data_IF_379396827191
#
_entry.id   IF_379396827191
#
_cell.length_a   1.000
_cell.length_b   1.000
_cell.length_c   1.000
_cell.angle_alpha   90.00
_cell.angle_beta   90.00
_cell.angle_gamma   90.00
#
_symmetry.space_group_name_H-M   'P 1'
#
loop_
_entity.id
_entity.type
_entity.pdbx_description
1 polymer ?
#
# COMPACT_ATOMS: atom_id res chain seq x y z
N UNK A 1 22.67 43.17 -23.31
CA UNK A 1 21.54 43.28 -22.56
C UNK A 1 21.10 41.80 -22.00
N UNK A 2 21.89 40.89 -20.72
CA UNK A 2 20.77 39.99 -20.09
C UNK A 2 19.82 40.50 -19.53
N UNK A 3 18.13 40.08 -20.00
CA UNK A 3 17.28 39.87 -19.46
C UNK A 3 17.12 38.75 -18.54
N UNK A 4 17.77 39.26 -17.12
CA UNK A 4 17.42 38.18 -16.00
C UNK A 4 15.48 37.49 -16.05
N UNK A 5 15.24 36.65 -16.73
CA UNK A 5 14.44 35.73 -16.57
C UNK A 5 13.74 36.02 -14.61
N UNK A 6 13.00 36.89 -14.52
CA UNK A 6 12.85 37.26 -13.18
C UNK A 6 11.72 35.86 -13.01
N UNK A 7 11.92 34.84 -11.50
CA UNK A 7 11.39 34.21 -10.98
C UNK A 7 9.99 35.00 -10.57
N UNK A 8 8.58 34.19 -10.93
CA UNK A 8 7.54 34.38 -10.52
C UNK A 8 6.99 33.59 -9.49
N UNK A 9 6.30 33.88 -8.46
CA UNK A 9 5.54 32.72 -8.10
C UNK A 9 4.48 32.55 -8.28
N UNK A 10 4.32 31.33 -8.62
CA UNK A 10 3.02 30.39 -8.97
C UNK A 10 2.29 29.38 -8.06
N UNK A 11 1.41 29.87 -8.01
CA UNK A 11 0.28 28.96 -6.89
C UNK A 11 0.00 27.70 -7.86
N UNK A 12 0.10 26.69 -7.56
CA UNK A 12 0.04 25.00 -7.57
C UNK A 12 -0.85 24.58 -6.69
N UNK A 13 -1.65 23.68 -7.37
CA UNK A 13 -2.83 23.01 -6.53
C UNK A 13 -2.19 21.66 -7.17
N UNK A 14 -2.43 20.43 -6.43
CA UNK A 14 -2.01 18.90 -7.00
C UNK A 14 -2.96 18.16 -6.45
N UNK A 15 -3.57 17.68 -6.90
CA UNK A 15 -4.70 16.54 -6.59
C UNK A 15 -4.13 15.03 -7.09
N UNK A 16 -4.22 14.34 -5.59
CA UNK A 16 -3.34 13.28 -5.83
C UNK A 16 -4.70 12.24 -5.63
N UNK A 17 -5.09 11.30 -6.11
CA UNK A 17 -5.61 10.23 -5.55
C UNK A 17 -5.09 9.07 -5.02
N UNK A 18 -4.94 8.92 -3.56
CA UNK A 18 -4.14 7.93 -2.96
C UNK A 18 -4.86 6.00 -3.10
N UNK A 19 -6.10 6.56 -3.02
CA UNK A 19 -6.95 4.87 -2.78
C UNK A 19 -8.58 5.43 -3.45
N UNK A 20 -9.17 4.66 -3.44
CA UNK A 20 -10.34 4.59 -4.45
C UNK A 20 -11.15 5.73 -3.33
N UNK A 21 -10.80 6.02 -1.92
CA UNK A 21 -11.43 6.73 -1.04
C UNK A 21 -10.74 7.88 -0.79
N UNK A 22 -9.76 7.93 -0.99
CA UNK A 22 -8.75 9.03 -0.16
C UNK A 22 -7.93 10.09 -1.22
N UNK A 23 -8.05 11.13 -1.21
CA UNK A 23 -7.67 12.18 -2.34
C UNK A 23 -6.63 12.74 -1.32
N UNK A 24 -5.35 12.76 -1.81
CA UNK A 24 -4.45 13.95 -1.18
C UNK A 24 -4.52 15.57 -1.91
N UNK A 25 -4.96 16.48 -1.22
CA UNK A 25 -4.65 17.58 -2.08
C UNK A 25 -3.62 18.48 -1.20
N UNK A 26 -2.65 18.90 -1.89
CA UNK A 26 -1.47 20.13 -1.73
C UNK A 26 -1.87 21.40 -2.79
N UNK A 27 -1.34 22.57 -1.45
CA UNK A 27 -1.75 23.67 -2.22
C UNK A 27 -0.45 24.19 -1.53
N UNK A 28 0.97 25.14 -2.63
CA UNK A 28 1.74 25.77 -2.33
C UNK A 28 2.10 26.40 -3.87
N UNK A 29 3.23 27.51 -2.88
CA UNK A 29 3.86 28.53 -3.96
C UNK A 29 4.79 27.78 -4.42
N UNK A 30 4.99 27.79 -5.87
CA UNK A 30 6.23 27.53 -6.75
C UNK A 30 6.95 28.54 -7.10
N UNK A 31 8.48 28.82 -7.11
CA UNK A 31 9.14 30.09 -7.87
C UNK A 31 9.61 29.21 -9.18
N UNK A 32 9.36 30.50 -10.42
CA UNK A 32 9.85 29.85 -11.54
C UNK A 32 10.18 30.79 -12.37
N UNK A 33 10.66 30.39 -13.83
CA UNK A 33 11.14 31.50 -14.50
C UNK A 33 9.71 32.01 -15.48
N UNK A 34 8.87 30.78 -15.65
CA UNK A 34 7.76 30.47 -16.21
C UNK A 34 6.87 29.72 -15.72
N UNK A 35 5.83 29.56 -16.98
CA UNK A 35 4.51 28.80 -16.58
C UNK A 35 4.79 27.48 -16.70
N UNK A 36 5.69 26.76 -17.71
CA UNK A 36 6.17 25.73 -18.36
C UNK A 36 7.27 24.98 -17.06
N UNK A 37 8.06 26.34 -16.16
CA UNK A 37 8.62 25.29 -15.53
C UNK A 37 8.16 24.91 -14.44
N UNK A 38 7.10 25.80 -13.98
CA UNK A 38 6.25 25.65 -12.66
C UNK A 38 5.26 24.36 -13.01
N UNK A 39 5.01 23.96 -14.12
CA UNK A 39 3.94 22.75 -14.25
C UNK A 39 5.20 21.48 -13.85
N UNK A 40 6.60 21.49 -14.83
CA UNK A 40 7.51 20.37 -14.65
C UNK A 40 7.84 19.95 -12.86
N UNK A 41 7.94 21.21 -12.59
CA UNK A 41 8.44 21.62 -10.90
C UNK A 41 7.37 20.53 -10.18
N UNK A 42 6.00 21.29 -10.72
CA UNK A 42 4.40 20.30 -9.87
C UNK A 42 4.63 19.15 -10.24
N UNK A 43 5.03 18.32 -11.60
CA UNK A 43 5.01 17.17 -11.78
C UNK A 43 5.67 16.49 -11.26
N UNK A 44 7.21 16.97 -10.90
CA UNK A 44 8.01 16.41 -9.97
C UNK A 44 7.67 16.28 -8.53
N UNK A 45 6.90 17.33 -8.16
CA UNK A 45 6.59 17.12 -6.82
C UNK A 45 5.70 15.97 -6.75
N UNK A 46 4.49 15.70 -7.82
CA UNK A 46 3.73 14.58 -7.92
C UNK A 46 4.36 13.40 -7.87
N UNK A 47 5.74 13.63 -8.60
CA UNK A 47 6.08 12.00 -9.00
C UNK A 47 6.61 11.66 -7.32
N UNK A 48 7.21 12.51 -7.07
CA UNK A 48 7.63 12.09 -5.60
C UNK A 48 7.09 11.73 -4.44
N UNK A 49 6.05 12.85 -4.75
CA UNK A 49 4.66 12.19 -3.91
C UNK A 49 4.21 10.86 -3.76
N UNK A 50 3.88 10.53 -5.23
CA UNK A 50 3.23 9.19 -5.86
C UNK A 50 4.56 8.14 -5.63
N UNK A 51 5.71 8.29 -5.54
CA UNK A 51 6.33 7.52 -5.19
C UNK A 51 6.51 6.77 -3.61
N UNK A 52 6.45 8.36 -2.65
CA UNK A 52 6.37 8.13 -1.02
C UNK A 52 5.21 7.45 -0.68
N UNK A 53 4.13 8.00 -1.32
CA UNK A 53 3.04 8.05 -1.07
C UNK A 53 1.69 6.76 -2.40
N UNK A 54 2.76 6.58 -3.34
CA UNK A 54 1.70 5.41 -3.76
C UNK A 54 1.50 4.37 -3.50
N UNK A 55 0.25 4.09 -2.88
CA UNK A 55 -0.48 2.60 -2.79
C UNK A 55 0.44 1.93 -3.52
N UNK A 56 1.36 0.82 -2.99
CA UNK A 56 2.07 0.28 -3.96
C UNK A 56 1.42 -0.82 -5.07
N UNK A 57 0.41 -0.27 -5.27
CA UNK A 57 -0.55 -0.51 -6.65
C UNK A 57 -0.20 0.00 -7.94
N UNK A 58 1.43 -0.20 -8.16
CA UNK A 58 1.84 -0.37 -9.78
C UNK A 58 1.72 -1.69 -9.57
N UNK A 59 1.02 -2.64 -10.54
CA UNK A 59 1.01 -4.03 -11.13
C UNK A 59 2.39 -4.60 -11.51
N UNK A 60 3.23 -4.55 -10.71
CA UNK A 60 4.48 -5.31 -10.75
C UNK A 60 4.13 -6.36 -9.53
N UNK A 61 4.30 -7.92 -10.38
CA UNK A 61 4.24 -9.32 -9.57
C UNK A 61 4.69 -8.92 -8.23
N UNK A 62 3.87 -8.50 -7.42
CA UNK A 62 3.71 -8.23 -5.61
C UNK A 62 4.27 -9.43 -5.54
N UNK A 63 5.84 -10.28 -4.87
CA UNK A 63 5.99 -10.87 -4.32
C UNK A 63 5.88 -10.71 -2.76
N UNK A 64 5.65 -11.56 -1.97
CA UNK A 64 6.19 -11.34 -0.61
C UNK A 64 7.92 -10.91 -1.00
N UNK A 65 8.24 -9.56 0.31
CA UNK A 65 9.54 -9.30 0.31
C UNK A 65 10.58 -10.24 0.79
N UNK A 66 11.65 -10.85 0.06
CA UNK A 66 12.69 -11.36 0.24
C UNK A 66 12.97 -11.12 1.90
N UNK A 67 13.66 -9.98 2.49
CA UNK A 67 13.72 -9.64 3.38
C UNK A 67 12.69 -10.13 4.59
N UNK A 68 11.38 -10.36 4.35
CA UNK A 68 10.70 -10.93 5.36
C UNK A 68 10.48 -12.22 5.48
N UNK A 69 11.66 -13.09 4.68
CA UNK A 69 11.39 -14.17 4.83
C UNK A 69 12.30 -14.73 6.18
N UNK A 70 13.44 -14.53 6.31
CA UNK A 70 13.70 -14.72 7.42
C UNK A 70 13.76 -14.40 8.92
N UNK A 71 11.85 -13.71 8.65
CA UNK A 71 11.62 -13.95 10.24
C UNK A 71 10.17 -14.11 10.12
N UNK A 72 9.81 -15.45 9.33
CA UNK A 72 8.23 -16.08 8.95
C UNK A 72 8.21 -16.93 10.43
N UNK A 73 8.78 -17.66 10.98
CA UNK A 73 8.78 -18.53 12.06
C UNK A 73 8.44 -17.70 13.18
N UNK A 74 9.12 -16.36 13.24
CA UNK A 74 8.34 -15.90 14.62
C UNK A 74 6.93 -14.76 14.47
N UNK A 75 6.83 -14.74 13.26
CA UNK A 75 5.20 -14.47 12.64
C UNK A 75 3.77 -15.13 12.93
N UNK A 76 3.15 -14.36 13.96
CA UNK A 76 1.59 -15.22 14.05
C UNK A 76 1.03 -15.47 12.71
N UNK A 77 0.06 -16.63 12.45
CA UNK A 77 -0.37 -16.54 11.37
C UNK A 77 -1.47 -15.32 11.24
N UNK A 78 -1.71 -14.63 12.16
CA UNK A 78 -2.72 -13.66 11.71
C UNK A 78 -1.69 -12.47 11.42
N UNK A 79 -0.44 -12.31 11.40
CA UNK A 79 0.64 -11.42 10.73
C UNK A 79 1.05 -11.37 9.49
N UNK A 80 1.62 -13.12 9.31
CA UNK A 80 1.67 -13.32 8.17
C UNK A 80 0.81 -12.99 6.84
N UNK A 81 -0.41 -13.43 7.67
CA UNK A 81 -1.59 -12.92 6.57
C UNK A 81 -1.92 -11.56 6.24
N UNK A 82 -1.33 -10.82 7.31
CA UNK A 82 -1.94 -9.51 6.76
C UNK A 82 -1.18 -8.72 6.27
N UNK A 83 0.70 -9.19 6.28
CA UNK A 83 1.73 -9.00 5.48
C UNK A 83 1.71 -9.71 4.13
N UNK A 84 0.79 -10.68 3.84
CA UNK A 84 0.54 -11.60 2.68
C UNK A 84 -0.56 -10.16 2.02
N UNK A 85 -1.57 -10.04 2.13
CA UNK A 85 -2.40 -9.17 1.62
C UNK A 85 -2.15 -7.90 1.34
N UNK A 86 -1.08 -7.05 2.36
CA UNK A 86 -0.91 -6.03 2.19
C UNK A 86 0.39 -6.19 0.56
N UNK A 87 1.47 -6.74 1.07
CA UNK A 87 2.07 -7.20 -0.20
C UNK A 87 1.55 -7.46 -1.47
N UNK A 88 0.93 -8.75 -1.53
CA UNK A 88 0.84 -9.27 -2.60
C UNK A 88 -0.85 -9.18 -2.98
N UNK A 89 -1.67 -8.37 -2.34
CA UNK A 89 -2.85 -7.98 -2.51
C UNK A 89 -4.24 -8.95 -2.19
N UNK A 90 -5.36 -8.60 -2.82
CA UNK A 90 -6.37 -9.59 -2.36
C UNK A 90 -6.62 -11.03 -2.97
N UNK A 91 -7.05 -11.87 -1.96
CA UNK A 91 -6.83 -13.01 -2.14
C UNK A 91 -7.82 -14.05 -1.14
N UNK A 92 -8.62 -14.66 -2.13
CA UNK A 92 -9.31 -16.19 -1.47
C UNK A 92 -8.76 -17.28 -0.23
N UNK A 93 -9.35 -17.46 0.80
CA UNK A 93 -8.61 -18.30 1.48
C UNK A 93 -7.78 -19.27 1.05
N UNK A 94 -8.26 -19.86 -0.09
CA UNK A 94 -7.28 -20.99 -0.59
C UNK A 94 -6.19 -20.57 -1.28
N UNK A 95 -6.13 -19.39 -1.77
CA UNK A 95 -4.81 -18.55 -2.34
C UNK A 95 -4.14 -18.26 -1.09
N UNK A 96 -4.56 -17.88 0.13
CA UNK A 96 -3.44 -17.75 1.02
C UNK A 96 -3.27 -18.98 1.84
N UNK A 97 -3.39 -19.91 1.66
CA UNK A 97 -3.57 -21.33 2.45
C UNK A 97 -2.36 -21.54 1.21
N UNK A 98 -2.68 -21.99 0.50
CA UNK A 98 -1.33 -22.24 -0.88
C UNK A 98 -0.55 -20.98 -0.50
N UNK A 99 -0.19 -19.88 -0.23
CA UNK A 99 0.72 -18.80 -0.70
C UNK A 99 1.89 -19.13 0.58
N UNK A 100 1.22 -19.39 1.72
CA UNK A 100 1.64 -19.20 3.01
C UNK A 100 2.18 -20.55 2.90
N UNK A 101 1.85 -21.54 2.54
CA UNK A 101 2.71 -22.91 2.16
C UNK A 101 3.71 -22.96 1.08
N UNK A 102 3.47 -22.22 -0.02
CA UNK A 102 5.27 -21.54 -0.40
C UNK A 102 5.96 -20.76 0.15
N UNK A 103 5.42 -19.97 1.12
CA UNK A 103 6.61 -18.95 1.63
C UNK A 103 7.28 -19.88 2.76
N UNK A 104 7.07 -21.32 3.20
CA UNK A 104 7.32 -22.30 4.11
C UNK A 104 6.65 -22.11 5.39
N UNK A 105 5.23 -21.10 5.65
CA UNK A 105 4.75 -21.27 6.29
C UNK A 105 2.98 -21.56 6.70
N UNK A 106 2.83 -22.65 6.36
CA UNK A 106 1.30 -23.02 6.06
C UNK A 106 0.25 -22.15 7.03
N UNK A 107 -0.98 -21.39 6.93
CA UNK A 107 -1.54 -21.08 7.83
C UNK A 107 -2.66 -22.27 7.14
N UNK A 108 -2.99 -22.64 8.86
CA UNK A 108 -4.07 -23.66 8.75
C UNK A 108 -5.78 -23.20 7.99
N UNK A 109 -6.34 -24.15 6.83
CA UNK A 109 -7.61 -23.50 6.69
C UNK A 109 -8.60 -23.30 7.71
N UNK A 110 -8.50 -24.79 8.91
CA UNK A 110 -8.93 -24.68 10.02
C UNK A 110 -8.85 -22.72 10.89
N UNK A 111 -7.92 -22.37 11.03
CA UNK A 111 -7.59 -21.38 11.00
C UNK A 111 -8.08 -20.17 10.28
N UNK A 112 -8.61 -19.78 9.12
CA UNK A 112 -8.43 -19.13 8.02
C UNK A 112 -10.37 -18.97 8.21
N UNK A 113 -10.94 -20.11 8.22
CA UNK A 113 -12.42 -20.45 9.02
C UNK A 113 -13.25 -20.15 9.73
N UNK A 114 -12.41 -19.80 10.62
CA UNK A 114 -12.64 -19.17 12.58
C UNK A 114 -12.28 -18.55 12.87
N UNK A 115 -10.50 -18.60 12.95
CA UNK A 115 -9.69 -17.16 13.54
C UNK A 115 -9.95 -15.67 12.62
N UNK A 116 -9.40 -15.62 11.32
CA UNK A 116 -9.75 -14.69 10.57
C UNK A 116 -10.66 -13.38 10.61
N UNK A 117 -11.48 -14.14 11.36
CA UNK A 117 -12.89 -12.75 11.60
C UNK A 117 -12.98 -13.08 13.25
N UNK A 118 -12.32 -13.17 14.13
CA UNK A 118 -12.77 -13.49 15.29
C UNK A 118 -12.30 -12.12 15.59
N UNK A 119 -13.03 -11.57 16.89
CA UNK A 119 -12.35 -10.26 17.75
C UNK A 119 -10.57 -10.85 18.52
N UNK A 120 -9.70 -10.13 18.33
CA UNK A 120 -9.85 -8.69 17.86
C UNK A 120 -10.01 -7.97 16.49
N UNK A 121 -9.18 -9.08 15.83
CA UNK A 121 -8.86 -8.90 14.36
C UNK A 121 -9.87 -8.46 13.33
N UNK A 122 -11.63 -9.20 13.64
CA UNK A 122 -12.12 -8.58 12.67
C UNK A 122 -12.36 -8.13 11.85
N UNK A 123 -11.70 -6.55 12.70
CA UNK A 123 -12.05 -5.16 11.65
C UNK A 123 -10.44 -4.84 10.49
N UNK A 124 -9.04 -5.82 10.75
CA UNK A 124 -8.04 -5.56 9.76
C UNK A 124 -8.42 -5.86 8.56
N UNK A 125 -9.78 -6.61 7.89
CA UNK A 125 -9.76 -7.30 7.20
C UNK A 125 -11.25 -7.16 6.25
N UNK A 126 -11.52 -7.00 5.41
CA UNK A 126 -12.67 -6.66 4.54
C UNK A 126 -12.63 -7.58 3.25
N UNK A 127 -13.71 -8.29 3.43
CA UNK A 127 -14.35 -9.50 2.44
C UNK A 127 -14.91 -8.83 1.23
N UNK A 128 -15.12 -9.23 -0.14
CA UNK A 128 -15.32 -8.90 -1.66
C UNK A 128 -15.93 -9.75 -2.16
N UNK A 129 -16.54 -9.76 -3.08
CA UNK A 129 -16.83 -10.78 -3.85
C UNK A 129 -16.01 -10.28 -5.46
N UNK A 130 -15.27 -11.47 -6.11
CA UNK A 130 -14.56 -10.70 -7.40
C UNK A 130 -15.41 -11.13 -8.41
N UNK A 131 -14.84 -10.55 -9.63
CA UNK A 131 -15.61 -10.53 -10.75
C UNK A 131 -16.49 -12.37 -11.23
N UNK A 132 -15.58 -12.91 -10.75
CA UNK A 132 -15.72 -14.69 -10.94
C UNK A 132 -16.82 -14.88 -9.50
N UNK A 133 -17.50 -14.72 -8.56
CA UNK A 133 -17.95 -14.55 -7.60
C UNK A 133 -17.50 -15.32 -6.46
N UNK A 134 -15.96 -15.26 -6.32
CA UNK A 134 -15.40 -15.93 -5.54
C UNK A 134 -15.26 -14.55 -4.22
N UNK A 135 -14.98 -14.97 -3.02
CA UNK A 135 -15.10 -14.67 -1.91
C UNK A 135 -13.66 -14.23 -1.88
N UNK A 136 -13.09 -12.70 -1.37
CA UNK A 136 -11.53 -12.74 -1.51
C UNK A 136 -11.63 -11.51 -0.14
N UNK A 137 -10.57 -11.38 0.33
CA UNK A 137 -10.17 -11.17 1.44
C UNK A 137 -9.21 -9.75 0.59
N UNK A 138 -9.16 -8.95 1.34
CA UNK A 138 -7.82 -7.46 1.68
C UNK A 138 -8.07 -7.43 3.08
N UNK A 139 -6.72 -6.61 2.84
CA UNK A 139 -6.89 -5.06 4.40
C UNK A 139 -7.86 -4.22 4.38
N UNK A 140 -8.15 -3.59 5.08
CA UNK A 140 -8.99 -2.55 5.50
C UNK A 140 -8.20 -1.37 6.15
N UNK A 141 -8.18 -0.27 6.35
CA UNK A 141 -7.00 0.63 6.60
C UNK A 141 -6.78 0.64 7.93
N UNK A 142 -7.54 0.05 8.76
CA UNK A 142 -6.49 -0.35 10.38
C UNK A 142 -6.08 -1.47 10.11
N UNK A 143 -6.07 -2.64 9.00
CA UNK A 143 -5.42 -3.63 9.28
C UNK A 143 -3.70 -3.32 8.52
N UNK A 144 -3.83 -2.04 7.61
CA UNK A 144 -2.75 -1.73 6.83
C UNK A 144 -2.32 -1.10 7.66
N UNK A 145 -2.17 0.21 8.68
CA UNK A 145 -1.74 0.41 9.87
C UNK A 145 -1.21 -0.42 10.64
N UNK A 146 -1.47 -1.79 10.94
CA UNK A 146 -0.99 -2.32 12.03
C UNK A 146 -0.07 -3.40 11.04
N UNK A 147 0.08 -3.39 9.67
CA UNK A 147 0.94 -3.76 9.07
C UNK A 147 2.17 -3.36 9.30
N UNK A 148 2.42 -1.99 9.08
CA UNK A 148 3.53 -0.70 8.88
C UNK A 148 4.17 -1.01 10.51
N UNK A 149 2.75 -1.26 11.53
CA UNK A 149 3.78 -1.33 12.75
C UNK A 149 4.47 -2.29 12.66
N UNK A 150 3.92 -3.39 12.36
CA UNK A 150 4.95 -4.86 11.90
C UNK A 150 6.36 -5.37 11.36
N UNK A 151 5.93 -4.35 10.25
CA UNK A 151 7.01 -3.96 9.21
C UNK A 151 8.05 -3.84 9.84
N UNK A 152 7.73 -1.86 10.94
CA UNK A 152 8.98 -1.33 11.70
C UNK A 152 9.71 -2.36 12.59
N UNK A 153 8.79 -3.30 13.40
CA UNK A 153 9.31 -4.35 14.33
C UNK A 153 10.23 -5.24 13.87
N UNK A 154 10.23 -5.74 12.66
CA UNK A 154 10.95 -6.25 11.50
C UNK A 154 12.14 -6.19 11.42
N UNK A 155 12.25 -4.80 10.98
CA UNK A 155 13.21 -4.06 10.28
C UNK A 155 13.99 -3.31 10.95
N UNK A 156 13.25 -2.49 12.07
CA UNK A 156 14.32 -2.09 13.16
C UNK A 156 14.65 -2.92 14.38
#
# INVERSE_FOLDING_TARGET
MHHGEKNRAYEVEVELQLSPTVKLRVRGLVEASGLGEAVALAQELVGRLAQEYAPSGQHAAKRFPQDLLQHLESLTYRELVELLLYFEGPMSREQINQRTRELGKEVPRSWLDTEFFRKPYKDHFVADTDQSGVKTYKLSEKGKLEVEEIIGRLRG
#
